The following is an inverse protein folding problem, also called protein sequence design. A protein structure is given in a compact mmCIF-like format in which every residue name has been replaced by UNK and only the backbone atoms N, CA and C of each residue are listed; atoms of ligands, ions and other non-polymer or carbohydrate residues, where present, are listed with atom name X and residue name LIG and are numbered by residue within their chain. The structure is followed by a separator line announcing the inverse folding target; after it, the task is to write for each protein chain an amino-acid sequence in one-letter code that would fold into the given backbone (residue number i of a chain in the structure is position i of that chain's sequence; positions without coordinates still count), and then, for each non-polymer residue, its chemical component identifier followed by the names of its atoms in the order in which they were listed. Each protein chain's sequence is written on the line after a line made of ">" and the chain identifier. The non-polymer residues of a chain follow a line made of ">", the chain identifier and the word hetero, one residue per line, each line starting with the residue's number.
data_IF_426361895275
#
_entry.id   IF_426361895275
#
_cell.length_a   1.000
_cell.length_b   1.000
_cell.length_c   1.000
_cell.angle_alpha   90.00
_cell.angle_beta   90.00
_cell.angle_gamma   90.00
#
_symmetry.space_group_name_H-M   'P 1'
#
loop_
_entity.id
_entity.type
_entity.pdbx_description
1 polymer ?
#
# COMPACT_ATOMS: atom_id res chain seq x y z
N UNK A 1 15.00 10.04 27.51
CA UNK A 1 13.73 9.28 27.62
C UNK A 1 13.89 7.67 27.80
N UNK A 2 15.02 7.23 27.05
CA UNK A 2 15.30 5.85 26.72
C UNK A 2 16.15 5.23 28.43
N UNK A 3 16.81 6.12 28.99
CA UNK A 3 17.52 5.81 30.24
C UNK A 3 16.13 5.20 30.85
N UNK A 4 14.81 5.63 31.44
CA UNK A 4 14.34 5.44 32.15
C UNK A 4 13.57 3.66 32.00
N UNK A 5 13.94 2.91 30.87
CA UNK A 5 13.85 1.82 30.63
C UNK A 5 14.35 0.32 31.63
N UNK A 6 15.58 1.07 32.04
CA UNK A 6 16.22 0.51 33.15
C UNK A 6 15.93 1.04 34.87
N UNK A 7 14.55 1.74 35.06
CA UNK A 7 14.20 1.61 36.17
C UNK A 7 12.94 1.15 35.60
N UNK A 8 12.42 0.53 34.93
CA UNK A 8 10.93 -0.14 34.70
C UNK A 8 11.67 -1.15 35.22
N UNK A 9 10.36 -2.16 35.08
CA UNK A 9 10.48 -3.50 35.48
C UNK A 9 9.65 -4.28 34.27
N UNK A 10 10.68 -4.67 33.22
CA UNK A 10 10.61 -5.20 31.99
C UNK A 10 11.72 -6.19 31.81
N UNK A 11 10.51 -7.06 31.49
CA UNK A 11 11.34 -8.19 30.99
C UNK A 11 12.11 -8.29 29.81
N UNK A 12 11.98 -7.28 28.86
CA UNK A 12 12.78 -7.38 27.73
C UNK A 12 12.42 -5.85 26.82
N UNK A 13 12.99 -5.99 25.80
CA UNK A 13 12.94 -4.46 25.38
C UNK A 13 13.18 -4.69 23.70
N UNK A 14 12.47 -4.19 22.80
CA UNK A 14 12.34 -4.08 21.54
C UNK A 14 12.56 -2.87 21.00
N UNK A 15 13.51 -2.13 20.24
CA UNK A 15 14.03 -1.42 19.69
C UNK A 15 13.79 -1.21 17.65
N UNK A 16 13.23 -0.53 17.82
CA UNK A 16 13.00 0.06 16.12
C UNK A 16 14.11 0.72 15.54
N UNK A 17 14.42 0.16 14.52
CA UNK A 17 15.39 1.65 13.76
C UNK A 17 15.28 3.01 13.98
N UNK A 18 14.26 3.55 13.86
CA UNK A 18 13.78 4.66 13.68
C UNK A 18 14.08 5.17 15.10
N UNK A 19 14.41 4.62 16.08
CA UNK A 19 14.92 5.34 17.50
C UNK A 19 16.38 5.73 17.11
N UNK A 20 16.65 4.84 16.77
CA UNK A 20 18.47 5.13 16.61
C UNK A 20 19.15 5.23 15.05
N UNK A 21 18.35 5.56 13.75
CA UNK A 21 18.43 5.90 12.85
C UNK A 21 19.42 6.97 12.51
N UNK A 22 19.09 8.06 13.07
CA UNK A 22 19.75 9.55 12.81
C UNK A 22 21.20 9.72 13.87
N UNK A 23 21.70 8.12 14.06
CA UNK A 23 22.89 8.51 14.88
C UNK A 23 24.15 7.84 14.10
N UNK A 24 25.25 8.18 14.12
CA UNK A 24 26.71 7.25 13.75
C UNK A 24 26.43 5.70 14.28
N UNK A 25 27.52 4.76 12.71
CA UNK A 25 27.12 3.83 13.61
C UNK A 25 28.04 3.35 14.77
N UNK A 26 28.79 4.16 15.45
CA UNK A 26 29.51 3.89 16.66
C UNK A 26 28.77 4.27 18.12
N UNK A 27 27.39 4.96 17.85
CA UNK A 27 26.50 5.49 18.42
C UNK A 27 25.26 3.97 18.66
N UNK A 28 24.89 3.49 17.54
CA UNK A 28 24.06 2.64 17.03
C UNK A 28 24.18 1.13 17.90
N UNK A 29 25.80 0.87 17.47
CA UNK A 29 26.29 -0.29 18.26
C UNK A 29 26.60 -0.04 19.75
N UNK A 30 26.53 1.14 20.43
CA UNK A 30 26.76 1.52 21.92
C UNK A 30 25.54 1.37 22.62
N UNK A 31 24.68 2.01 21.58
CA UNK A 31 23.32 1.82 22.08
C UNK A 31 22.57 1.17 23.05
N UNK A 32 22.37 -0.03 22.81
CA UNK A 32 21.79 -1.21 23.08
C UNK A 32 22.52 -1.63 24.94
N UNK A 33 24.27 -1.69 24.73
CA UNK A 33 24.51 -1.63 25.86
C UNK A 33 24.12 -0.88 27.16
N UNK A 34 23.61 0.38 26.67
CA UNK A 34 22.76 1.23 27.94
C UNK A 34 21.84 0.54 29.18
N UNK A 35 21.31 -0.81 28.22
CA UNK A 35 20.09 -1.81 28.79
C UNK A 35 20.47 -2.99 29.77
N UNK A 36 20.33 -3.12 30.76
CA UNK A 36 20.55 -4.91 31.85
C UNK A 36 19.87 -5.83 31.34
N UNK A 37 18.67 -5.25 30.71
CA UNK A 37 17.52 -6.53 29.75
C UNK A 37 17.67 -7.02 28.55
N UNK A 38 17.30 -8.17 28.20
CA UNK A 38 17.13 -8.39 26.89
C UNK A 38 16.83 -7.75 25.91
N UNK A 39 17.31 -7.62 24.77
CA UNK A 39 16.60 -6.52 23.27
C UNK A 39 16.62 -7.55 21.91
N UNK A 40 15.97 -7.10 21.73
CA UNK A 40 15.16 -7.05 19.76
C UNK A 40 15.59 -5.97 19.01
N UNK A 41 16.26 -6.03 18.21
CA UNK A 41 16.32 -4.92 17.36
C UNK A 41 15.34 -4.75 16.13
N UNK A 42 14.26 -4.26 15.52
CA UNK A 42 13.54 -4.33 14.27
C UNK A 42 14.21 -3.82 13.49
N UNK A 43 13.90 -4.23 12.36
CA UNK A 43 14.46 -3.19 11.28
C UNK A 43 15.99 -2.49 10.94
N UNK A 44 17.02 -3.20 12.26
CA UNK A 44 17.95 -2.69 12.22
C UNK A 44 18.84 -4.04 12.58
N UNK A 45 20.09 -3.88 12.08
CA UNK A 45 21.05 -5.16 12.30
C UNK A 45 21.77 -4.56 13.41
N UNK A 46 22.08 -4.64 14.67
CA UNK A 46 23.37 -4.36 15.54
C UNK A 46 23.62 -5.33 15.98
N UNK A 47 25.24 -5.73 15.85
CA UNK A 47 26.33 -6.97 16.37
C UNK A 47 25.95 -7.39 17.57
N UNK A 48 25.99 -8.72 17.48
CA UNK A 48 25.37 -9.24 18.98
C UNK A 48 24.21 -9.04 19.35
N UNK A 49 22.99 -8.50 18.80
CA UNK A 49 22.25 -8.45 19.41
C UNK A 49 21.30 -9.57 18.45
N UNK A 50 20.09 -10.13 18.87
CA UNK A 50 19.01 -10.35 17.96
C UNK A 50 17.58 -9.21 17.21
N UNK A 51 17.55 -9.81 15.80
CA UNK A 51 16.53 -8.77 15.40
C UNK A 51 15.38 -9.37 14.48
N UNK A 52 14.78 -8.79 13.88
CA UNK A 52 13.44 -8.87 12.64
C UNK A 52 13.84 -7.88 11.98
N UNK A 53 14.38 -7.63 10.28
CA UNK A 53 14.63 -7.20 9.56
C UNK A 53 13.41 -7.57 8.24
N UNK A 54 13.12 -6.69 7.44
CA UNK A 54 12.88 -7.11 6.13
C UNK A 54 14.35 -7.64 5.17
N UNK A 55 13.99 -8.38 4.49
CA UNK A 55 14.92 -8.84 3.65
C UNK A 55 15.09 -7.40 2.09
N UNK A 56 15.50 -6.55 2.27
CA UNK A 56 15.31 -5.09 1.61
C UNK A 56 15.55 -5.31 0.29
N UNK A 57 17.11 -5.92 -0.11
CA UNK A 57 17.63 -6.18 -1.26
C UNK A 57 16.54 -7.16 -2.02
N UNK A 58 16.50 -7.95 -1.56
CA UNK A 58 15.32 -9.07 -2.18
C UNK A 58 14.24 -8.52 -2.87
N UNK A 59 13.32 -7.53 -1.76
CA UNK A 59 12.20 -7.06 -1.89
C UNK A 59 12.36 -5.61 -3.34
N UNK A 60 13.42 -4.95 -3.41
CA UNK A 60 13.67 -4.18 -4.48
C UNK A 60 14.36 -4.79 -5.72
N UNK A 61 15.17 -5.78 -5.62
CA UNK A 61 15.60 -7.08 -6.74
C UNK A 61 14.09 -7.63 -7.57
N UNK A 62 13.07 -7.57 -7.10
CA UNK A 62 11.51 -8.50 -7.11
C UNK A 62 10.85 -6.87 -8.01
N UNK A 63 10.62 -6.38 -7.14
CA UNK A 63 9.81 -4.37 -7.84
C UNK A 63 10.43 -4.45 -9.45
N UNK A 64 11.93 -4.27 -9.32
CA UNK A 64 12.57 -3.60 -10.38
C UNK A 64 13.00 -4.81 -11.48
N UNK A 65 13.06 -6.06 -10.96
CA UNK A 65 12.82 -7.23 -12.03
C UNK A 65 11.85 -6.79 -12.88
N UNK A 66 10.63 -7.27 -11.89
CA UNK A 66 9.19 -7.00 -12.53
C UNK A 66 9.00 -5.24 -13.73
N UNK A 67 9.35 -4.40 -13.41
CA UNK A 67 9.57 -3.46 -14.21
C UNK A 67 9.93 -3.80 -15.83
N UNK A 68 11.44 -4.44 -15.34
CA UNK A 68 12.46 -4.85 -16.61
C UNK A 68 11.06 -6.26 -17.53
N UNK A 69 10.44 -7.07 -16.32
CA UNK A 69 10.31 -8.30 -16.86
C UNK A 69 8.63 -8.05 -17.27
N UNK A 70 7.82 -7.37 -17.01
CA UNK A 70 6.17 -7.12 -17.48
C UNK A 70 6.08 -5.84 -18.00
N UNK A 71 7.03 -4.71 -17.38
CA UNK A 71 6.47 -3.29 -18.40
C UNK A 71 7.69 -3.30 -19.35
N UNK A 72 8.41 -4.04 -19.41
CA UNK A 72 10.03 -3.76 -20.76
C UNK A 72 10.63 -2.71 -20.78
N UNK A 73 10.61 -1.66 -19.25
CA UNK A 73 11.11 -0.96 -19.06
C UNK A 73 12.88 -0.54 -18.98
N UNK A 74 13.49 -0.04 -20.43
CA UNK A 74 14.67 0.00 -20.47
C UNK A 74 15.93 1.07 -19.65
N UNK A 75 15.37 1.92 -19.12
CA UNK A 75 15.92 2.89 -18.46
C UNK A 75 15.40 3.02 -17.18
N UNK A 76 15.56 2.32 -16.41
CA UNK A 76 15.27 2.46 -14.79
C UNK A 76 15.80 3.40 -13.72
N UNK A 77 15.01 4.46 -13.17
CA UNK A 77 16.29 5.20 -12.14
C UNK A 77 15.73 4.61 -10.38
N UNK A 78 16.63 4.57 -9.91
CA UNK A 78 16.41 4.76 -8.18
C UNK A 78 16.72 5.94 -7.60
N UNK A 79 15.82 6.64 -7.04
CA UNK A 79 15.49 7.58 -5.94
C UNK A 79 15.55 7.02 -4.72
N UNK A 80 16.99 7.12 -4.14
CA UNK A 80 17.18 6.78 -2.70
C UNK A 80 16.83 8.10 -1.41
N UNK A 81 17.11 7.53 -0.13
CA UNK A 81 16.56 8.52 0.79
C UNK A 81 17.96 9.05 1.22
N UNK A 82 18.18 9.28 2.53
CA UNK A 82 19.66 9.81 3.00
C UNK A 82 20.95 8.25 2.97
N UNK A 83 21.47 8.52 2.40
CA UNK A 83 22.42 7.87 1.86
C UNK A 83 23.39 6.93 2.86
N UNK A 84 23.33 7.55 4.18
CA UNK A 84 24.39 6.56 5.43
C UNK A 84 23.15 5.60 5.73
N UNK A 85 22.24 5.37 5.66
CA UNK A 85 21.32 3.62 6.35
C UNK A 85 21.45 2.58 5.94
N UNK A 86 21.89 1.84 6.31
CA UNK A 86 21.89 0.30 6.34
C UNK A 86 21.28 -0.14 5.18
N UNK A 87 19.74 0.20 5.87
CA UNK A 87 18.59 -0.17 4.70
C UNK A 87 18.51 0.49 3.01
N UNK A 88 19.01 1.42 3.07
CA UNK A 88 19.20 2.44 1.81
C UNK A 88 20.47 2.21 0.95
N UNK A 89 21.23 1.44 1.41
CA UNK A 89 22.45 0.36 0.75
C UNK A 89 21.75 -0.57 0.13
N UNK A 90 21.11 -1.23 1.22
CA UNK A 90 20.79 -2.73 1.05
C UNK A 90 19.56 -2.35 -0.18
N UNK A 91 18.85 -1.59 -0.20
CA UNK A 91 17.37 -1.59 -1.55
C UNK A 91 18.71 -1.39 -2.48
N UNK A 92 19.74 -0.33 -2.52
CA UNK A 92 20.19 0.24 -3.80
C UNK A 92 21.04 -1.06 -4.54
N UNK A 93 21.30 -2.16 -3.72
CA UNK A 93 22.22 -3.39 -3.99
C UNK A 93 21.25 -4.29 -4.52
N UNK A 94 19.87 -4.31 -3.83
CA UNK A 94 18.96 -5.13 -4.87
C UNK A 94 18.21 -4.10 -6.39
N UNK A 95 18.38 -2.99 -6.63
CA UNK A 95 18.48 -2.70 -8.16
C UNK A 95 19.01 -2.67 -8.41
N UNK A 96 21.06 -2.85 -7.92
CA UNK A 96 21.77 -2.81 -9.05
C UNK A 96 21.91 -4.39 -9.84
N UNK A 97 21.70 -5.23 -8.68
CA UNK A 97 21.59 -6.73 -8.55
C UNK A 97 20.55 -7.35 -9.75
N UNK A 98 19.26 -6.72 -9.55
CA UNK A 98 18.06 -6.64 -10.79
C UNK A 98 18.72 -6.39 -12.14
N UNK A 99 19.47 -5.19 -12.31
CA UNK A 99 19.71 -4.45 -13.67
C UNK A 99 20.72 -5.18 -14.12
N UNK A 100 21.46 -5.86 -13.34
CA UNK A 100 22.75 -7.04 -13.50
C UNK A 100 22.09 -8.20 -14.02
N UNK A 101 21.50 -8.86 -13.41
CA UNK A 101 20.56 -10.19 -13.77
C UNK A 101 19.76 -10.10 -14.80
N UNK A 102 19.78 -8.69 -15.23
CA UNK A 102 18.81 -8.90 -16.71
C UNK A 102 19.57 -8.19 -17.67
N UNK A 103 20.76 -8.31 -17.38
CA UNK A 103 21.98 -7.68 -19.15
C UNK A 103 22.07 -6.29 -18.97
N UNK A 104 21.25 -5.63 -17.71
CA UNK A 104 21.26 -3.74 -17.80
C UNK A 104 22.09 -3.03 -17.33
N UNK A 105 22.61 -1.87 -18.09
CA UNK A 105 23.98 -1.12 -17.62
C UNK A 105 23.34 -0.59 -16.45
N UNK A 106 24.32 -0.40 -15.49
CA UNK A 106 24.19 0.79 -14.47
C UNK A 106 24.75 1.78 -14.77
N UNK A 107 24.11 2.67 -14.31
CA UNK A 107 24.19 4.43 -14.31
C UNK A 107 24.11 5.52 -13.60
N UNK A 108 25.42 5.79 -12.86
CA UNK A 108 25.34 6.25 -11.75
C UNK A 108 24.47 7.45 -12.09
N UNK A 109 24.36 8.33 -13.11
CA UNK A 109 22.86 9.17 -13.69
C UNK A 109 21.65 9.20 -13.13
N UNK A 110 20.91 7.85 -13.02
CA UNK A 110 20.08 6.93 -13.04
C UNK A 110 19.77 7.06 -11.17
N UNK A 111 20.54 7.13 -10.41
CA UNK A 111 20.83 7.45 -9.26
C UNK A 111 20.02 8.81 -8.29
N UNK A 112 19.20 8.98 -7.74
CA UNK A 112 19.11 10.67 -7.28
C UNK A 112 18.92 10.16 -5.49
N UNK A 113 20.22 10.48 -4.95
CA UNK A 113 20.02 10.81 -3.62
C UNK A 113 19.20 12.37 -2.87
N UNK A 114 17.97 11.75 -1.80
CA UNK A 114 17.42 13.05 -1.67
C UNK A 114 17.81 13.67 -0.27
N UNK A 115 17.53 14.59 0.56
CA UNK A 115 18.09 14.68 1.96
C UNK A 115 17.57 13.74 3.09
N UNK A 116 16.66 13.52 2.23
CA UNK A 116 15.54 12.66 3.78
C UNK A 116 14.47 11.93 2.56
N UNK A 117 13.63 10.97 3.58
CA UNK A 117 12.07 10.07 3.38
C UNK A 117 11.12 10.86 2.92
N UNK A 118 11.31 12.08 4.21
CA UNK A 118 9.84 12.95 4.21
C UNK A 118 10.37 14.14 3.73
N UNK A 119 10.98 14.79 3.14
CA UNK A 119 11.40 15.76 2.58
C UNK A 119 11.12 16.05 1.58
N UNK A 120 10.01 17.37 0.98
CA UNK A 120 10.11 17.82 -0.90
C UNK A 120 11.35 17.95 -0.78
N UNK A 121 11.82 17.24 -2.19
CA UNK A 121 12.61 17.25 -3.04
C UNK A 121 12.26 17.78 -4.31
N UNK A 122 10.98 18.28 -4.94
CA UNK A 122 10.62 18.32 -5.77
C UNK A 122 11.88 18.90 -6.50
N UNK A 123 12.35 20.16 -6.65
CA UNK A 123 12.99 20.79 -7.03
C UNK A 123 14.47 20.16 -8.16
N UNK A 124 15.04 18.85 -6.94
CA UNK A 124 16.15 18.39 -7.22
C UNK A 124 15.36 17.21 -8.15
N UNK A 125 14.41 16.09 -7.76
CA UNK A 125 13.69 15.32 -8.78
C UNK A 125 12.87 16.23 -10.05
N UNK A 126 12.46 17.22 -10.37
CA UNK A 126 12.56 18.02 -11.50
C UNK A 126 13.71 17.84 -12.03
N UNK A 127 15.14 18.75 -11.60
CA UNK A 127 16.22 18.51 -12.61
C UNK A 127 16.59 17.11 -12.90
N UNK A 128 16.46 16.59 -12.07
CA UNK A 128 17.17 14.72 -12.46
C UNK A 128 16.25 14.45 -13.33
N UNK A 129 14.65 14.47 -13.92
CA UNK A 129 14.06 13.99 -14.16
C UNK A 129 14.46 15.13 -15.98
N UNK A 130 14.88 15.92 -15.76
CA UNK A 130 15.35 16.98 -17.51
C UNK A 130 16.53 16.37 -17.12
N UNK A 131 17.05 15.76 -16.92
CA UNK A 131 18.35 15.72 -17.31
C UNK A 131 18.71 13.91 -17.53
N UNK A 132 17.62 13.52 -17.61
CA UNK A 132 17.46 12.44 -17.63
C UNK A 132 15.83 11.57 -18.43
N UNK A 133 15.75 12.46 -19.35
CA UNK A 133 14.63 12.39 -20.11
C UNK A 133 13.94 10.48 -20.73
N UNK A 134 14.71 9.99 -20.93
CA UNK A 134 14.94 8.61 -21.22
C UNK A 134 14.05 7.64 -20.35
N UNK A 135 14.26 8.12 -18.94
CA UNK A 135 13.99 7.22 -17.84
C UNK A 135 12.29 6.95 -18.11
N UNK A 136 12.20 5.49 -18.45
CA UNK A 136 11.08 4.21 -18.19
C UNK A 136 10.64 4.19 -16.90
N UNK A 137 11.58 4.00 -16.14
CA UNK A 137 10.77 3.17 -14.98
C UNK A 137 11.60 4.16 -13.74
N UNK A 138 11.24 4.18 -12.34
CA UNK A 138 11.43 4.40 -11.28
C UNK A 138 11.41 3.93 -9.97
N UNK A 139 12.47 3.22 -9.62
CA UNK A 139 11.98 2.54 -7.88
C UNK A 139 12.34 3.94 -7.05
N UNK A 140 10.85 3.86 -5.97
CA UNK A 140 11.31 5.00 -4.59
C UNK A 140 11.74 4.01 -3.64
N UNK A 141 12.59 4.92 -3.24
CA UNK A 141 13.14 3.40 -1.75
C UNK A 141 11.67 3.53 -0.56
N UNK A 142 10.84 4.70 -1.10
CA UNK A 142 9.66 4.69 0.44
C UNK A 142 8.24 5.20 -0.75
N UNK A 143 7.53 4.58 -0.15
CA UNK A 143 5.72 5.30 -1.03
C UNK A 143 6.09 6.90 -0.54
N UNK A 144 6.82 7.88 0.22
CA UNK A 144 7.14 8.92 1.11
C UNK A 144 7.31 9.75 -0.73
N UNK A 145 8.68 8.90 -1.12
CA UNK A 145 9.38 9.97 -2.08
C UNK A 145 8.53 9.74 -3.42
N UNK A 146 7.87 8.32 -3.65
CA UNK A 146 6.79 8.10 -4.43
C UNK A 146 5.88 9.30 -4.67
N UNK A 147 5.29 9.86 -3.59
CA UNK A 147 4.30 10.54 -3.48
C UNK A 147 4.73 12.13 -4.19
N UNK A 148 6.39 12.21 -3.88
CA UNK A 148 6.57 13.95 -4.20
C UNK A 148 6.94 13.55 -5.89
N UNK A 149 7.57 12.47 -6.23
CA UNK A 149 7.58 12.03 -7.52
C UNK A 149 6.57 12.47 -8.39
N UNK A 150 5.36 11.84 -8.06
CA UNK A 150 4.23 12.09 -9.02
C UNK A 150 3.55 13.61 -8.92
N UNK A 151 3.55 13.94 -8.05
CA UNK A 151 3.89 16.03 -8.36
C UNK A 151 4.58 16.16 -9.20
N UNK A 152 6.20 15.91 -9.08
CA UNK A 152 6.70 16.40 -10.16
C UNK A 152 6.55 16.08 -11.72
N UNK A 153 6.55 14.82 -12.23
CA UNK A 153 5.84 14.29 -13.09
C UNK A 153 4.63 14.69 -13.76
N UNK A 154 3.44 15.07 -12.79
CA UNK A 154 2.23 15.94 -13.31
C UNK A 154 2.88 17.27 -14.09
N UNK A 155 3.97 18.18 -13.13
CA UNK A 155 4.23 19.15 -13.79
C UNK A 155 5.09 18.96 -15.09
N UNK A 156 5.82 17.88 -15.17
CA UNK A 156 6.04 18.00 -16.69
C UNK A 156 5.74 17.11 -17.79
N UNK A 157 4.48 17.02 -17.70
CA UNK A 157 3.16 16.54 -18.00
C UNK A 157 3.32 14.71 -18.72
N UNK A 158 4.55 14.26 -17.73
CA UNK A 158 4.54 12.33 -17.50
C UNK A 158 3.85 11.87 -16.91
N UNK A 159 2.89 10.67 -17.95
CA UNK A 159 1.96 10.03 -16.90
C UNK A 159 2.45 8.69 -16.09
N UNK A 160 2.34 9.01 -14.66
CA UNK A 160 2.46 7.53 -14.21
C UNK A 160 1.72 6.48 -14.88
N UNK A 161 2.68 5.74 -14.91
CA UNK A 161 2.07 3.85 -15.07
C UNK A 161 1.75 3.90 -16.97
N UNK A 162 1.73 5.11 -17.68
CA UNK A 162 1.98 5.12 -18.94
C UNK A 162 2.78 5.45 -19.59
N UNK A 163 3.56 6.70 -19.24
CA UNK A 163 4.89 6.97 -19.71
C UNK A 163 6.05 7.20 -18.96
N UNK A 164 5.94 6.56 -17.27
CA UNK A 164 7.00 6.31 -16.75
C UNK A 164 6.48 5.00 -15.81
N UNK A 165 7.24 4.36 -15.27
CA UNK A 165 6.60 3.43 -14.65
C UNK A 165 7.14 3.67 -12.32
N UNK A 166 6.13 3.64 -11.50
CA UNK A 166 6.89 3.84 -10.55
C UNK A 166 6.43 2.90 -9.19
N UNK A 167 7.51 2.57 -9.04
CA UNK A 167 7.17 1.71 -7.50
C UNK A 167 7.88 2.17 -6.22
N UNK A 168 7.15 2.07 -5.00
CA UNK A 168 7.53 2.10 -3.79
C UNK A 168 7.91 0.92 -3.01
N UNK A 169 8.16 1.81 -1.58
CA UNK A 169 8.46 0.36 -0.76
C UNK A 169 7.54 1.51 0.98
N UNK A 170 7.41 0.21 1.28
CA UNK A 170 6.33 0.60 2.80
C UNK A 170 4.94 0.07 2.40
N UNK A 171 4.65 -0.25 1.70
CA UNK A 171 2.81 0.06 1.23
C UNK A 171 2.05 0.48 2.06
N UNK A 172 2.30 1.97 2.31
CA UNK A 172 0.89 2.70 3.31
C UNK A 172 -0.29 2.75 2.39
N UNK A 173 -1.23 2.83 3.33
CA UNK A 173 -2.40 2.94 3.23
C UNK A 173 -2.50 4.04 2.08
N UNK A 174 -2.32 4.70 1.91
CA UNK A 174 -2.18 6.02 1.31
C UNK A 174 -1.81 5.86 -0.12
N UNK A 175 -1.00 4.76 -0.42
CA UNK A 175 -0.53 4.04 -1.50
C UNK A 175 -1.49 3.77 -2.84
N UNK A 176 -2.38 3.19 -1.99
CA UNK A 176 -3.87 2.52 -2.62
C UNK A 176 -4.76 3.87 -3.59
N UNK A 177 -4.39 5.10 -2.59
CA UNK A 177 -5.20 6.44 -3.16
C UNK A 177 -4.60 7.47 -4.11
N UNK A 178 -3.30 7.19 -4.52
CA UNK A 178 -3.05 7.32 -5.55
C UNK A 178 -3.42 7.84 -7.05
N UNK A 179 -3.36 8.57 -7.46
CA UNK A 179 -3.77 8.08 -9.17
C UNK A 179 -2.70 8.41 -10.08
N UNK A 180 -2.32 6.97 -10.76
CA UNK A 180 -3.12 5.89 -10.73
C UNK A 180 -2.40 5.38 -9.24
N UNK A 181 -2.90 4.26 -8.48
CA UNK A 181 -2.67 3.73 -7.19
C UNK A 181 -1.28 2.91 -7.72
N UNK A 182 -0.60 3.44 -6.23
CA UNK A 182 1.20 2.99 -6.28
C UNK A 182 1.59 1.52 -5.99
N UNK A 183 2.07 0.90 -6.81
CA UNK A 183 2.73 -0.23 -7.01
C UNK A 183 4.15 -0.04 -5.74
N UNK A 184 3.33 -1.31 -4.32
CA UNK A 184 5.05 -0.81 -3.30
C UNK A 184 5.59 -2.52 -2.78
N UNK A 185 6.71 -2.48 -2.46
CA UNK A 185 6.68 -3.48 -1.67
C UNK A 185 6.34 -3.45 -0.33
N UNK A 186 5.35 -4.37 0.32
CA UNK A 186 4.39 -4.56 1.70
C UNK A 186 5.94 -5.28 2.95
N UNK A 187 5.40 -3.95 3.13
CA UNK A 187 6.36 -3.95 4.79
C UNK A 187 5.80 -3.73 5.92
N UNK A 188 4.89 -4.97 6.34
CA UNK A 188 3.85 -4.85 7.53
C UNK A 188 4.61 -4.47 8.85
N UNK A 189 4.47 -3.18 8.72
CA UNK A 189 4.92 -2.57 10.34
C UNK A 189 4.23 -3.74 11.75
N UNK A 190 3.13 -3.89 11.98
CA UNK A 190 2.45 -4.54 13.10
C UNK A 190 3.12 -6.20 12.53
N UNK A 191 3.44 -6.76 11.50
CA UNK A 191 3.60 -7.69 11.43
C UNK A 191 5.42 -8.41 11.91
N UNK A 192 6.08 -7.27 12.04
CA UNK A 192 7.50 -7.27 12.38
C UNK A 192 7.19 -6.82 13.66
N UNK A 193 6.53 -6.00 14.48
CA UNK A 193 6.34 -5.81 15.64
C UNK A 193 6.35 -6.94 16.54
N UNK A 194 5.08 -7.56 15.73
CA UNK A 194 4.47 -8.83 16.59
C UNK A 194 5.78 -9.83 16.40
N UNK A 195 6.65 -10.17 15.22
CA UNK A 195 7.81 -11.19 15.42
C UNK A 195 8.94 -10.41 16.78
N UNK A 196 9.18 -9.37 16.71
CA UNK A 196 9.65 -8.39 17.74
C UNK A 196 9.59 -8.83 19.11
N UNK A 197 8.35 -8.83 19.15
CA UNK A 197 7.46 -8.77 20.75
C UNK A 197 7.94 -10.52 21.17
N UNK A 198 7.60 -11.26 19.97
CA UNK A 198 7.94 -12.72 19.85
C UNK A 198 9.31 -13.44 20.53
N UNK A 199 10.13 -12.75 19.55
CA UNK A 199 11.75 -13.29 19.59
C UNK A 199 12.21 -12.80 21.34
N UNK A 200 11.31 -11.23 21.78
CA UNK A 200 11.97 -10.96 22.89
C UNK A 200 11.58 -11.42 24.32
N UNK A 201 10.30 -12.13 24.04
CA UNK A 201 9.63 -12.93 24.72
C UNK A 201 10.70 -14.66 24.47
N UNK A 202 10.99 -14.52 24.12
CA UNK A 202 11.63 -16.12 23.31
C UNK A 202 12.78 -16.19 24.09
N UNK A 203 13.79 -14.91 24.05
CA UNK A 203 14.67 -14.58 24.15
C UNK A 203 14.64 -14.09 26.03
N UNK A 204 13.98 -13.95 26.45
CA UNK A 204 14.07 -13.75 27.90
C UNK A 204 13.97 -14.81 28.57
N UNK A 205 12.77 -15.48 28.19
CA UNK A 205 12.30 -17.31 28.50
C UNK A 205 13.39 -18.36 28.60
N UNK A 206 14.26 -18.37 27.04
CA UNK A 206 14.70 -19.43 26.92
C UNK A 206 16.36 -18.85 26.88
N UNK A 207 16.59 -17.65 27.06
CA UNK A 207 18.16 -16.83 27.00
C UNK A 207 18.56 -17.12 25.36
N UNK A 208 18.19 -17.22 24.35
CA UNK A 208 18.70 -17.21 23.20
C UNK A 208 17.18 -16.84 22.20
N UNK A 209 17.35 -16.54 21.05
CA UNK A 209 16.65 -16.49 19.73
C UNK A 209 17.42 -16.29 18.53
N UNK A 210 16.40 -16.55 17.34
CA UNK A 210 17.16 -16.62 16.16
C UNK A 210 16.78 -15.28 15.40
N UNK A 211 17.90 -14.65 14.62
CA UNK A 211 17.47 -13.63 13.69
C UNK A 211 16.43 -14.05 12.82
N UNK A 212 15.97 -13.00 12.49
CA UNK A 212 14.60 -13.35 11.22
C UNK A 212 14.47 -12.17 10.10
N UNK A 213 14.72 -12.78 9.14
CA UNK A 213 14.64 -11.59 7.79
C UNK A 213 13.24 -12.28 7.42
N UNK A 214 12.10 -11.16 7.06
CA UNK A 214 11.55 -11.47 6.23
C UNK A 214 11.08 -10.81 5.25
N UNK A 215 10.63 -11.54 4.04
CA UNK A 215 10.37 -10.63 2.54
C UNK A 215 9.16 -9.44 2.64
N UNK A 216 9.52 -8.49 2.18
CA UNK A 216 8.75 -7.56 1.63
C UNK A 216 8.59 -7.64 0.34
N UNK A 217 6.78 -8.71 0.36
CA UNK A 217 6.55 -9.08 -1.14
C UNK A 217 5.88 -7.80 -2.18
N UNK A 218 6.64 -7.57 -2.57
CA UNK A 218 6.55 -6.16 -4.25
C UNK A 218 4.70 -6.49 -4.41
N UNK A 219 3.79 -5.55 -4.68
CA UNK A 219 2.65 -5.50 -4.78
C UNK A 219 2.18 -4.81 -6.12
N UNK A 220 2.24 -5.46 -7.41
CA UNK A 220 1.98 -4.67 -8.51
C UNK A 220 0.42 -4.00 -8.40
N UNK A 221 0.66 -2.53 -8.87
CA UNK A 221 -0.73 -1.87 -9.22
C UNK A 221 -0.43 -0.72 -10.76
N UNK A 222 -1.34 0.07 -10.75
CA UNK A 222 -1.76 0.43 -11.88
C UNK A 222 -0.36 1.38 -12.82
N UNK A 223 0.75 2.19 -11.19
CA UNK A 223 1.89 2.94 -10.99
C UNK A 223 2.61 2.48 -12.22
N UNK A 224 2.36 0.86 -12.40
CA UNK A 224 3.92 -0.34 -12.82
C UNK A 224 2.80 -1.39 -14.10
N UNK A 225 1.56 -1.43 -14.17
CA UNK A 225 0.93 -2.56 -14.48
C UNK A 225 0.08 -1.49 -15.31
N UNK A 226 -0.04 -0.66 -16.17
CA UNK A 226 -0.67 0.21 -17.09
C UNK A 226 -1.54 -0.95 -18.05
N UNK A 227 -0.69 -1.93 -18.62
CA UNK A 227 -1.50 -3.29 -18.87
C UNK A 227 -2.00 -4.20 -18.37
N UNK A 228 -2.85 -3.79 -17.22
CA UNK A 228 -3.36 -4.15 -16.34
C UNK A 228 -5.02 -4.59 -17.30
N UNK A 229 -4.86 -5.22 -17.70
CA UNK A 229 -5.48 -6.01 -18.75
C UNK A 229 -7.47 -5.87 -18.38
N UNK A 230 -7.27 -5.51 -16.99
CA UNK A 230 -8.30 -5.43 -16.51
C UNK A 230 -9.18 -4.12 -16.22
N UNK A 231 -8.37 -3.54 -16.21
CA UNK A 231 -8.67 -1.53 -16.13
C UNK A 231 -9.07 -1.35 -17.80
N UNK A 232 -8.51 -1.98 -18.70
CA UNK A 232 -8.59 -1.87 -20.14
C UNK A 232 -9.68 -2.29 -20.65
N UNK A 233 -9.60 -3.91 -20.33
CA UNK A 233 -11.20 -4.65 -20.74
C UNK A 233 -12.38 -3.92 -19.81
N UNK A 234 -12.23 -3.34 -18.30
CA UNK A 234 -13.82 -2.86 -18.25
C UNK A 234 -13.51 -1.75 -18.81
N UNK A 235 -12.90 -0.60 -19.22
CA UNK A 235 -12.92 0.75 -19.61
C UNK A 235 -13.79 0.17 -21.25
N UNK A 236 -12.82 -0.35 -22.63
CA UNK A 236 -13.35 -1.10 -23.22
C UNK A 236 -14.56 -1.69 -22.81
N UNK A 237 -15.00 -2.87 -22.52
CA UNK A 237 -16.68 -3.16 -22.48
C UNK A 237 -17.20 -2.35 -21.92
N UNK A 238 -17.26 -1.15 -21.29
CA UNK A 238 -17.93 -0.31 -21.25
C UNK A 238 -18.39 0.69 -22.58
N UNK A 239 -17.40 1.12 -22.85
CA UNK A 239 -16.83 1.95 -24.35
C UNK A 239 -18.26 1.32 -25.51
N UNK A 240 -17.78 -0.03 -25.45
CA UNK A 240 -17.76 -0.99 -26.18
C UNK A 240 -19.67 -0.92 -26.08
N UNK A 241 -20.06 -1.21 -25.04
CA UNK A 241 -21.91 -1.63 -24.77
C UNK A 241 -22.40 -0.06 -24.88
N UNK A 242 -21.73 1.12 -24.66
CA UNK A 242 -22.93 2.06 -24.95
C UNK A 242 -22.44 2.92 -26.54
N UNK A 243 -21.18 2.19 -26.93
CA UNK A 243 -21.74 2.67 -28.35
C UNK A 243 -22.48 1.62 -29.54
N UNK A 244 -22.67 0.14 -28.89
CA UNK A 244 -23.53 -0.89 -29.20
C UNK A 244 -25.14 -0.33 -28.99
N UNK A 245 -25.27 0.72 -27.61
CA UNK A 245 -26.42 1.08 -27.31
C UNK A 245 -26.72 0.05 -26.25
N UNK A 246 -26.10 -0.71 -25.48
CA UNK A 246 -26.62 -2.23 -24.58
C UNK A 246 -27.52 -1.37 -24.07
N UNK A 247 -28.62 -2.35 -22.73
CA UNK A 247 -28.92 -2.25 -21.66
C UNK A 247 -28.17 -1.67 -20.01
N UNK A 248 -28.55 -0.71 -19.85
CA UNK A 248 -28.07 -0.59 -18.27
C UNK A 248 -28.20 -1.70 -17.31
N UNK A 249 -28.47 -3.00 -17.80
CA UNK A 249 -28.74 -3.73 -17.09
C UNK A 249 -27.52 -4.85 -17.03
N UNK A 250 -27.42 -5.12 -18.47
CA UNK A 250 -25.99 -5.88 -19.46
C UNK A 250 -24.65 -5.01 -18.78
N UNK A 251 -24.57 -3.84 -19.28
CA UNK A 251 -23.67 -2.99 -18.49
C UNK A 251 -23.07 -3.37 -17.08
N UNK A 252 -24.23 -3.04 -16.19
CA UNK A 252 -24.18 -3.17 -14.43
C UNK A 252 -23.76 -4.65 -14.83
N UNK A 253 -24.18 -5.83 -14.91
CA UNK A 253 -24.29 -6.92 -14.84
C UNK A 253 -22.67 -7.41 -15.10
N UNK A 254 -21.76 -7.34 -16.75
CA UNK A 254 -20.78 -6.91 -16.66
C UNK A 254 -19.48 -6.65 -15.91
N UNK A 255 -20.13 -5.55 -15.64
CA UNK A 255 -19.32 -4.64 -14.22
C UNK A 255 -19.54 -5.49 -12.40
N UNK A 256 -20.35 -6.17 -12.97
CA UNK A 256 -20.44 -6.93 -11.41
C UNK A 256 -20.02 -8.38 -12.00
N UNK A 257 -19.81 -8.75 -13.52
CA UNK A 257 -18.82 -10.20 -13.16
C UNK A 257 -17.44 -10.05 -12.97
N UNK A 258 -17.24 -8.41 -13.35
CA UNK A 258 -15.35 -7.99 -12.89
C UNK A 258 -15.36 -7.66 -11.51
N UNK A 259 -16.15 -7.15 -11.04
CA UNK A 259 -15.59 -6.96 -9.65
C UNK A 259 -15.20 -8.21 -8.88
N UNK A 260 -16.29 -9.46 -9.46
CA UNK A 260 -16.04 -10.67 -8.66
C UNK A 260 -15.35 -11.30 -9.09
N UNK A 261 -14.65 -11.26 -10.92
CA UNK A 261 -13.55 -11.97 -10.89
C UNK A 261 -14.48 -13.45 -11.51
N UNK A 262 -15.79 -13.79 -11.81
CA UNK A 262 -16.25 -14.59 -12.15
C UNK A 262 -16.43 -15.65 -10.77
N UNK A 263 -15.99 -15.59 -10.07
CA UNK A 263 -15.66 -16.13 -8.50
C UNK A 263 -17.10 -16.06 -8.07
N UNK A 264 -17.95 -17.67 -7.73
CA UNK A 264 -18.59 -17.16 -6.65
C UNK A 264 -18.43 -17.50 -5.25
N UNK A 265 -17.78 -16.33 -4.82
CA UNK A 265 -17.49 -16.29 -3.03
C UNK A 265 -18.17 -15.76 -2.34
N UNK A 266 -19.02 -15.14 -2.96
CA UNK A 266 -20.04 -14.26 -2.02
C UNK A 266 -21.45 -14.83 -2.04
N UNK A 267 -22.30 -14.50 -0.95
CA UNK A 267 -23.50 -14.55 -1.07
C UNK A 267 -24.05 -13.77 -2.48
N UNK A 268 -25.54 -15.12 -2.74
CA UNK A 268 -25.84 -14.56 -4.01
C UNK A 268 -27.01 -12.80 -3.58
N UNK A 269 -26.89 -12.27 -2.91
CA UNK A 269 -27.66 -11.48 -1.86
C UNK A 269 -26.68 -9.82 -2.31
N UNK A 270 -25.18 -10.75 -1.92
CA UNK A 270 -23.92 -9.36 -1.72
C UNK A 270 -24.03 -8.77 -3.65
N UNK A 271 -23.58 -10.02 -4.59
CA UNK A 271 -23.72 -9.73 -6.14
C UNK A 271 -25.08 -8.77 -6.55
N UNK A 272 -26.09 -9.22 -6.13
CA UNK A 272 -27.34 -8.31 -6.69
C UNK A 272 -27.00 -6.98 -5.74
N UNK A 273 -26.94 -7.04 -4.77
CA UNK A 273 -26.50 -5.52 -3.81
C UNK A 273 -25.59 -4.38 -4.94
N UNK A 274 -24.53 -5.14 -5.10
CA UNK A 274 -23.65 -4.69 -6.53
C UNK A 274 -24.63 -4.18 -7.63
N UNK A 275 -24.85 -5.11 -8.56
CA UNK A 275 -25.38 -5.10 -9.30
C UNK A 275 -26.58 -4.23 -9.76
N UNK A 276 -27.51 -3.85 -8.39
CA UNK A 276 -28.70 -3.22 -8.12
C UNK A 276 -28.05 -1.46 -8.23
N UNK A 277 -26.90 -1.73 -7.35
CA UNK A 277 -26.39 -0.55 -7.17
C UNK A 277 -25.60 0.36 -9.05
N UNK A 278 -25.07 -0.52 -9.70
CA UNK A 278 -24.54 -0.39 -10.69
C UNK A 278 -25.46 -0.04 -11.92
N UNK A 279 -26.80 -0.96 -11.72
CA UNK A 279 -28.00 0.36 -12.86
C UNK A 279 -28.79 0.83 -12.08
N UNK A 280 -28.30 1.02 -10.67
CA UNK A 280 -29.35 2.64 -10.41
C UNK A 280 -28.11 3.91 -10.63
N UNK A 281 -26.76 3.63 -10.53
CA UNK A 281 -25.67 4.64 -11.17
C UNK A 281 -26.16 4.56 -12.48
N UNK A 282 -26.20 4.06 -13.67
CA UNK A 282 -26.22 3.73 -14.96
C UNK A 282 -27.59 4.65 -15.49
N UNK A 283 -28.72 4.64 -14.50
CA UNK A 283 -30.34 5.01 -14.97
C UNK A 283 -30.13 6.79 -14.03
N UNK A 284 -29.02 7.00 -13.31
CA UNK A 284 -29.14 8.42 -13.47
C UNK A 284 -28.65 8.98 -14.26
N UNK A 285 -29.94 10.40 -14.84
CA UNK A 285 -28.96 11.57 -15.12
C UNK A 285 -28.42 12.43 -14.38
N UNK A 286 -27.84 13.40 -14.77
CA UNK A 286 -27.34 14.42 -14.79
C UNK A 286 -28.00 15.41 -13.67
N UNK A 287 -28.92 15.50 -14.25
CA UNK A 287 -30.23 16.24 -13.05
C UNK A 287 -30.61 15.61 -11.81
N UNK A 288 -30.32 14.17 -12.02
CA UNK A 288 -30.30 13.52 -10.78
C UNK A 288 -29.51 13.43 -10.07
N UNK A 289 -28.45 14.31 -10.15
CA UNK A 289 -27.02 14.24 -9.40
C UNK A 289 -26.64 15.21 -8.36
N UNK A 290 -27.73 16.14 -8.25
CA UNK A 290 -28.07 17.02 -7.61
C UNK A 290 -28.92 17.15 -6.27
N UNK A 291 -30.00 15.56 -6.31
CA UNK A 291 -31.67 15.99 -5.84
C UNK A 291 -31.39 14.70 -4.13
N UNK A 292 -31.35 15.29 -3.13
CA UNK A 292 -30.96 15.09 -2.38
C UNK A 292 -30.75 13.09 -1.80
N UNK A 293 -32.10 13.08 -2.14
CA UNK A 293 -32.68 11.79 -2.15
C UNK A 293 -31.44 10.64 -2.61
N UNK A 294 -31.04 11.25 -3.79
CA UNK A 294 -29.87 10.21 -4.79
C UNK A 294 -28.78 9.98 -4.01
N UNK A 295 -28.63 11.19 -3.05
CA UNK A 295 -26.97 11.05 -2.18
C UNK A 295 -27.69 10.04 -1.05
N UNK A 296 -28.72 10.05 -0.66
CA UNK A 296 -29.22 9.13 0.31
C UNK A 296 -29.50 7.95 0.16
N UNK A 297 -30.28 7.83 -1.05
CA UNK A 297 -30.01 6.01 -1.71
C UNK A 297 -28.64 5.61 -2.48
N UNK A 298 -27.71 6.45 -2.30
CA UNK A 298 -26.21 5.59 -2.42
C UNK A 298 -25.31 6.01 -1.31
N UNK A 299 -25.61 6.26 -0.45
CA UNK A 299 -25.07 6.17 0.85
C UNK A 299 -25.70 4.71 1.59
N UNK A 300 -27.21 4.15 1.26
CA UNK A 300 -27.76 2.96 1.79
C UNK A 300 -26.97 1.83 0.76
N UNK A 301 -26.52 2.01 -0.36
CA UNK A 301 -26.06 1.21 -1.05
C UNK A 301 -24.71 0.62 -0.82
N UNK A 302 -23.58 1.92 -0.57
CA UNK A 302 -22.70 1.92 0.38
C UNK A 302 -22.95 0.81 1.70
N UNK A 303 -23.56 2.10 2.37
CA UNK A 303 -23.67 0.98 3.96
C UNK A 303 -23.96 -0.54 3.73
N UNK A 304 -24.56 -1.10 2.74
CA UNK A 304 -25.28 -2.03 2.42
C UNK A 304 -24.14 -3.02 1.76
N UNK A 305 -23.13 -2.55 0.94
CA UNK A 305 -22.24 -3.07 0.24
C UNK A 305 -20.98 -3.46 1.21
N UNK A 306 -20.77 -2.31 2.41
CA UNK A 306 -19.35 -2.02 3.12
C UNK A 306 -19.81 -3.23 5.01
N UNK A 307 -21.10 -3.06 4.87
CA UNK A 307 -21.99 -4.59 6.01
C UNK A 307 -21.42 -5.97 6.04
N UNK A 308 -20.86 -6.39 4.64
CA UNK A 308 -20.45 -7.84 4.63
C UNK A 308 -19.15 -8.21 5.04
N UNK A 309 -19.05 -8.85 5.88
CA UNK A 309 -18.27 -9.20 7.02
C UNK A 309 -16.93 -9.89 5.98
N UNK A 310 -17.10 -10.54 5.06
CA UNK A 310 -16.50 -11.31 3.85
C UNK A 310 -15.66 -10.66 2.31
N UNK A 311 -15.89 -9.11 2.41
CA UNK A 311 -15.18 -8.01 1.44
C UNK A 311 -13.89 -8.26 1.31
N UNK A 312 -13.37 -8.94 0.45
CA UNK A 312 -11.89 -8.65 -0.37
C UNK A 312 -11.27 -7.32 -0.76
N UNK A 313 -10.12 -7.08 -0.07
CA UNK A 313 -9.80 -5.59 -0.40
C UNK A 313 -9.36 -5.98 -2.23
N UNK A 314 -9.43 -6.78 -3.15
CA UNK A 314 -9.04 -7.15 -4.55
C UNK A 314 -10.58 -6.54 -5.13
N UNK A 315 -11.65 -6.75 -4.01
CA UNK A 315 -13.26 -6.49 -4.73
C UNK A 315 -13.06 -5.24 -4.81
N UNK A 316 -12.86 -4.47 -3.72
CA UNK A 316 -13.51 -2.74 -3.24
C UNK A 316 -12.61 -2.31 -4.63
N UNK A 317 -10.56 -2.56 -4.68
CA UNK A 317 -10.26 -1.65 -5.77
C UNK A 317 -10.80 -1.78 -7.30
N UNK A 318 -11.32 -2.85 -7.53
CA UNK A 318 -12.30 -3.47 -8.87
C UNK A 318 -13.58 -2.72 -8.91
N UNK A 319 -14.41 -2.49 -7.79
CA UNK A 319 -15.18 -1.47 -7.50
C UNK A 319 -15.20 -0.22 -7.70
N UNK A 320 -13.98 0.57 -7.24
CA UNK A 320 -13.95 1.93 -7.62
C UNK A 320 -13.29 2.45 -8.79
N UNK A 321 -12.74 1.00 -9.76
CA UNK A 321 -12.20 1.37 -11.13
C UNK A 321 -13.46 1.64 -11.70
N UNK A 322 -14.42 0.30 -11.74
CA UNK A 322 -15.97 0.66 -12.26
C UNK A 322 -16.38 1.58 -12.23
N UNK A 323 -16.99 2.30 -10.68
CA UNK A 323 -17.29 4.06 -10.43
C UNK A 323 -16.93 4.64 -11.14
N UNK A 324 -15.13 4.73 -11.18
CA UNK A 324 -14.33 5.72 -11.91
C UNK A 324 -14.56 5.53 -13.71
N UNK A 325 -14.88 4.57 -14.13
CA UNK A 325 -15.18 4.82 -15.65
C UNK A 325 -17.02 4.84 -15.62
N UNK A 326 -17.72 4.74 -14.85
CA UNK A 326 -19.13 5.20 -14.96
C UNK A 326 -18.77 6.59 -14.87
N UNK A 327 -18.06 6.85 -14.30
CA UNK A 327 -18.55 8.77 -13.92
C UNK A 327 -17.69 9.35 -14.81
N UNK A 328 -16.46 9.14 -15.68
CA UNK A 328 -15.74 9.69 -16.52
C UNK A 328 -15.98 10.36 -18.27
N UNK A 329 -17.64 9.93 -18.22
CA UNK A 329 -17.81 10.43 -19.33
C UNK A 329 -18.55 12.04 -19.96
N UNK A 330 -17.37 12.55 -19.90
CA UNK A 330 -17.13 13.81 -19.71
C UNK A 330 -17.21 14.78 -21.02
N UNK A 331 -17.37 14.19 -22.23
CA UNK A 331 -16.25 14.31 -23.71
C UNK A 331 -17.93 15.09 -23.93
N UNK A 332 -18.90 15.10 -23.28
CA UNK A 332 -20.12 16.08 -24.09
C UNK A 332 -20.72 17.12 -23.30
N UNK A 333 -20.40 17.38 -22.00
CA UNK A 333 -20.74 17.97 -21.07
C UNK A 333 -20.72 19.33 -21.01
N UNK A 334 -21.60 20.13 -20.84
CA UNK A 334 -21.46 21.78 -20.45
C UNK A 334 -20.94 22.05 -19.09
N UNK A 335 -20.22 23.14 -18.81
CA UNK A 335 -19.64 23.55 -17.82
C UNK A 335 -20.44 23.45 -16.24
N UNK A 336 -21.47 23.58 -16.18
CA UNK A 336 -22.27 23.96 -15.21
C UNK A 336 -22.55 22.15 -14.72
N UNK A 337 -22.85 20.75 -15.97
CA UNK A 337 -22.84 19.59 -15.61
C UNK A 337 -21.51 19.13 -15.44
N UNK A 338 -20.78 19.49 -15.63
CA UNK A 338 -19.48 18.76 -15.14
C UNK A 338 -19.14 19.28 -13.74
N UNK A 339 -19.60 20.34 -12.97
CA UNK A 339 -19.47 20.92 -11.57
C UNK A 339 -19.95 19.74 -10.80
N UNK A 340 -21.26 19.86 -11.14
CA UNK A 340 -22.59 19.09 -10.89
C UNK A 340 -21.79 17.54 -10.59
N UNK A 341 -21.61 16.89 -11.19
CA UNK A 341 -21.10 16.05 -11.80
C UNK A 341 -19.82 15.27 -11.32
N UNK A 342 -19.18 16.54 -10.68
CA UNK A 342 -17.57 16.53 -10.18
C UNK A 342 -17.94 16.55 -8.46
N UNK A 343 -19.26 17.43 -7.84
CA UNK A 343 -19.54 17.22 -6.89
C UNK A 343 -19.78 15.91 -6.09
N UNK A 344 -20.92 15.37 -7.45
CA UNK A 344 -21.20 13.94 -7.01
C UNK A 344 -20.03 12.62 -7.20
N UNK A 345 -19.22 12.67 -8.06
CA UNK A 345 -17.73 12.31 -7.85
C UNK A 345 -17.40 12.10 -6.22
N UNK A 346 -16.81 12.99 -6.31
CA UNK A 346 -16.74 13.75 -4.82
C UNK A 346 -17.49 12.90 -3.66
N UNK A 347 -18.80 13.11 -3.35
CA UNK A 347 -19.66 12.39 -2.73
C UNK A 347 -19.26 10.78 -2.80
N UNK A 348 -19.72 10.76 -4.01
CA UNK A 348 -19.54 8.87 -3.64
C UNK A 348 -18.24 8.30 -3.11
N UNK A 349 -17.17 8.96 -3.36
CA UNK A 349 -15.69 8.71 -2.90
C UNK A 349 -15.74 8.81 -1.94
N UNK A 350 -16.11 10.22 -1.14
CA UNK A 350 -16.31 10.37 0.53
C UNK A 350 -16.99 9.21 1.22
N UNK A 351 -17.93 8.73 0.56
CA UNK A 351 -18.67 8.11 1.89
C UNK A 351 -18.02 7.00 1.35
N UNK A 352 -17.70 5.92 0.43
CA UNK A 352 -16.97 4.92 -0.09
C UNK A 352 -15.62 4.33 1.13
N UNK A 353 -14.98 5.67 1.15
CA UNK A 353 -13.83 6.50 2.08
C UNK A 353 -13.99 5.72 3.64
N UNK A 354 -15.29 6.85 3.89
CA UNK A 354 -15.64 6.34 5.37
C UNK A 354 -16.04 5.15 5.37
N UNK A 355 -16.85 4.59 5.04
CA UNK A 355 -17.38 3.53 5.10
C UNK A 355 -16.29 2.76 5.10
N UNK A 356 -15.20 2.41 4.01
CA UNK A 356 -13.99 1.46 4.15
C UNK A 356 -13.10 1.73 5.58
N UNK A 357 -13.29 2.87 6.13
CA UNK A 357 -12.20 2.89 7.02
C UNK A 357 -13.47 2.78 8.22
N UNK A 358 -14.52 2.92 8.51
CA UNK A 358 -15.58 2.45 9.25
C UNK A 358 -15.28 0.94 9.44
N UNK A 359 -15.10 0.30 8.22
CA UNK A 359 -14.74 -1.62 8.26
C UNK A 359 -13.69 -1.89 8.98
N UNK A 360 -12.40 -1.22 8.74
CA UNK A 360 -11.51 -1.19 9.19
C UNK A 360 -11.30 -1.18 10.92
N UNK A 361 -11.77 0.00 11.26
CA UNK A 361 -12.18 0.86 12.38
C UNK A 361 -12.95 -1.01 13.26
N UNK A 362 -13.82 -1.68 13.01
CA UNK A 362 -14.18 -2.90 13.37
C UNK A 362 -13.89 -3.74 13.36
N UNK A 363 -12.82 -4.49 12.35
CA UNK A 363 -12.32 -5.51 11.95
C UNK A 363 -10.85 -5.13 13.19
N UNK A 364 -10.65 -3.93 13.56
CA UNK A 364 -9.57 -3.88 14.72
C UNK A 364 -10.13 -4.00 15.66
N UNK A 365 -11.10 -3.68 16.38
CA UNK A 365 -11.96 -3.95 17.49
C UNK A 365 -12.70 -5.45 17.39
N UNK A 366 -12.77 -5.96 16.73
CA UNK A 366 -13.28 -7.34 16.56
C UNK A 366 -11.72 -8.46 17.13
N UNK A 367 -10.55 -7.97 16.62
CA UNK A 367 -9.30 -8.56 16.53
C UNK A 367 -8.83 -8.15 17.66
N UNK A 368 -8.95 -6.70 18.48
CA UNK A 368 -8.41 -6.38 19.64
C UNK A 368 -9.07 -7.04 20.95
N UNK A 369 -11.01 -7.81 20.18
CA UNK A 369 -11.70 -8.01 21.37
C UNK A 369 -11.39 -9.77 21.55
N UNK A 370 -10.92 -10.17 20.31
CA UNK A 370 -9.83 -12.07 19.78
C UNK A 370 -8.95 -12.18 20.88
N UNK A 371 -7.93 -11.20 20.76
CA UNK A 371 -6.54 -10.77 21.27
C UNK A 371 -6.69 -11.03 23.06
N UNK A 372 -7.83 -10.34 23.74
CA UNK A 372 -8.27 -9.72 24.93
C UNK A 372 -8.80 -11.22 25.50
N UNK A 373 -9.80 -11.94 24.30
CA UNK A 373 -10.11 -13.27 25.06
C UNK A 373 -9.08 -14.22 25.34
N UNK A 374 -8.47 -14.36 24.08
CA UNK A 374 -7.23 -15.36 24.10
C UNK A 374 -6.05 -15.01 25.24
N UNK A 375 -6.18 -13.84 25.19
CA UNK A 375 -5.35 -13.11 26.72
C UNK A 375 -5.90 -13.43 28.48
N UNK A 376 -7.45 -13.72 28.28
CA UNK A 376 -8.19 -14.08 29.61
C UNK A 376 -7.85 -15.43 29.55
N UNK A 377 -8.21 -16.61 28.03
CA UNK A 377 -8.06 -18.39 28.09
C UNK A 377 -6.81 -18.31 29.02
N UNK A 378 -5.83 -17.66 28.36
CA UNK A 378 -4.20 -18.15 28.64
C UNK A 378 -3.77 -17.43 30.27
N UNK A 379 -4.65 -17.03 30.43
CA UNK A 379 -4.27 -16.42 32.34
C UNK A 379 -5.01 -17.48 32.96
N UNK A 380 -6.40 -18.34 32.37
CA UNK A 380 -7.09 -18.76 33.29
C UNK A 380 -6.18 -20.30 33.31
N UNK A 381 -5.57 -20.81 32.03
CA UNK A 381 -4.70 -21.55 31.84
C UNK A 381 -3.72 -22.02 32.56
N UNK A 382 -2.85 -20.53 33.15
CA UNK A 382 -2.00 -20.44 33.76
C UNK A 382 -2.30 -20.62 35.55
N UNK A 383 -3.37 -20.19 35.71
CA UNK A 383 -4.62 -20.18 37.16
C UNK A 383 -4.47 -21.27 37.34
N UNK A 384 -5.13 -22.32 36.40
CA UNK A 384 -5.38 -23.85 36.77
C UNK A 384 -4.37 -24.52 36.85
N UNK A 385 -3.10 -24.40 36.25
CA UNK A 385 -1.68 -25.01 36.55
C UNK A 385 -0.77 -24.81 37.26
N UNK A 386 -1.21 -23.68 38.29
CA UNK A 386 -0.56 -23.46 39.35
C UNK A 386 -1.08 -23.40 40.98
N UNK A 387 -2.27 -24.01 40.40
CA UNK A 387 -2.91 -24.80 41.63
C UNK A 387 -3.34 -26.35 42.02
N UNK A 388 -2.76 -27.08 40.88
CA UNK A 388 -2.55 -28.73 40.54
C UNK A 388 -0.50 -28.88 41.02
N UNK A 389 -0.34 -27.81 41.79
CA UNK A 389 0.80 -27.86 42.83
C UNK A 389 0.70 -27.71 44.14
#
# INVERSE_FOLDING_TARGET
>A
VYAFANYLDLDFLVIPASSICRTDQKTREAFPKYFHIPIVTLNSQIKDYPFVVYNNKKSVYNAVSYMIEKNHCQHIGIITGYDSGVTAKQRLAGYQEALSSHDMPFEEKYILSTPGYNIDSGNLMNKWLQENPELDGIMCVTDDIAYYLYRELEKIGKRVGKDIMVSGFDDKPESTHMVPPLASCHADASFIAYLGIKQGYDLYKNGSTQNQYIDAHFIPRLSVDCENHEEIEIGEFIRFCRAEKESNEYIAQGMTQYVFDNKLVYSSNYQKTVWSFFTYLLDLSVKDCTKHRVYQQIGDYINLIFNEDDIRYLDLERLFLCLSFLINTENYLNMEDKIKLQSFKQYIYLQMISSYNYLLLLKEKRYTRRMRSIGQVNKGMLFESLNDD
#
